data_IF_773496061432
#
_entry.id   IF_773496061432
#
_cell.length_a   1.000
_cell.length_b   1.000
_cell.length_c   1.000
_cell.angle_alpha   90.00
_cell.angle_beta   90.00
_cell.angle_gamma   90.00
#
_symmetry.space_group_name_H-M   'P 1'
#
loop_
_entity.id
_entity.type
_entity.pdbx_description
1 polymer ?
#
# COMPACT_ATOMS: atom_id res chain seq x y z
N UNK A 1 -10.05 3.90 -23.86
CA UNK A 1 -8.86 3.50 -23.52
C UNK A 1 -9.04 2.56 -22.58
N UNK A 2 -9.72 2.40 -21.43
CA UNK A 2 -10.23 1.92 -19.86
C UNK A 2 -10.02 0.54 -20.45
N UNK A 3 -11.16 0.32 -21.35
CA UNK A 3 -11.96 -0.83 -21.94
C UNK A 3 -10.58 -1.82 -23.06
N UNK A 4 -9.58 -0.85 -23.29
CA UNK A 4 -8.92 -1.46 -24.56
C UNK A 4 -7.76 -1.91 -23.77
N UNK A 5 -7.38 -1.81 -22.40
CA UNK A 5 -6.39 -1.69 -21.57
C UNK A 5 -6.70 -2.77 -20.62
N UNK A 6 -8.30 -3.40 -20.35
CA UNK A 6 -8.34 -4.83 -19.88
C UNK A 6 -8.61 -5.69 -20.83
N UNK A 7 -8.69 -5.37 -21.86
CA UNK A 7 -9.12 -6.41 -23.00
C UNK A 7 -7.50 -7.05 -23.17
N UNK A 8 -6.43 -6.10 -22.94
CA UNK A 8 -4.88 -6.67 -23.41
C UNK A 8 -4.79 -7.57 -22.33
N UNK A 9 -5.47 -7.58 -20.70
CA UNK A 9 -4.95 -8.08 -19.69
C UNK A 9 -5.92 -9.40 -19.75
N UNK A 10 -7.29 -9.14 -20.47
CA UNK A 10 -7.63 -10.63 -20.50
C UNK A 10 -7.28 -11.96 -21.77
N UNK A 11 -6.13 -11.23 -22.57
CA UNK A 11 -5.85 -11.71 -23.73
C UNK A 11 -4.44 -12.00 -23.71
N UNK A 12 -3.53 -11.75 -22.33
CA UNK A 12 -2.27 -12.41 -22.25
C UNK A 12 -2.89 -13.12 -21.18
N UNK A 13 -4.28 -13.78 -20.93
CA UNK A 13 -4.32 -14.68 -20.09
C UNK A 13 -4.42 -15.98 -21.40
N UNK A 14 -4.90 -15.84 -22.00
CA UNK A 14 -5.79 -17.05 -23.35
C UNK A 14 -4.74 -17.12 -24.48
N UNK A 15 -3.21 -17.08 -24.42
CA UNK A 15 -2.58 -17.95 -25.18
C UNK A 15 -1.76 -18.72 -24.35
N UNK A 16 -1.89 -19.92 -24.66
CA UNK A 16 -0.79 -20.78 -24.63
C UNK A 16 -0.48 -21.92 -25.87
N UNK A 17 1.00 -22.09 -25.79
CA UNK A 17 1.97 -23.28 -26.76
C UNK A 17 2.48 -22.61 -28.14
N UNK A 18 3.57 -22.11 -27.91
CA UNK A 18 4.76 -22.92 -29.17
C UNK A 18 6.13 -22.80 -28.49
N UNK A 19 6.83 -24.49 -28.86
CA UNK A 19 7.87 -25.19 -28.61
C UNK A 19 8.69 -24.73 -29.29
N UNK A 20 9.85 -24.18 -28.92
CA UNK A 20 11.16 -24.06 -28.53
C UNK A 20 12.08 -24.25 -27.35
N UNK A 21 13.05 -24.99 -27.42
CA UNK A 21 14.81 -24.96 -26.45
C UNK A 21 15.75 -23.88 -26.42
N UNK A 22 16.15 -22.91 -25.61
CA UNK A 22 17.13 -21.74 -25.45
C UNK A 22 18.03 -22.45 -24.18
N UNK A 23 18.86 -22.75 -24.17
CA UNK A 23 20.22 -22.50 -23.81
C UNK A 23 20.57 -21.31 -22.79
N UNK A 24 21.06 -21.54 -21.09
CA UNK A 24 20.97 -20.62 -20.41
C UNK A 24 22.27 -19.83 -20.52
N UNK A 25 22.32 -18.66 -20.54
CA UNK A 25 23.26 -17.37 -20.48
C UNK A 25 23.35 -16.87 -19.22
N UNK A 26 24.50 -16.54 -18.68
CA UNK A 26 24.73 -15.37 -16.99
C UNK A 26 23.32 -15.13 -17.04
N UNK A 27 22.85 -14.81 -15.14
CA UNK A 27 22.16 -14.68 -14.91
C UNK A 27 21.18 -13.46 -15.37
N UNK A 28 22.36 -11.95 -15.20
CA UNK A 28 21.81 -11.01 -15.60
C UNK A 28 21.68 -10.97 -17.43
N UNK A 29 22.50 -11.67 -17.76
CA UNK A 29 22.29 -11.54 -19.58
C UNK A 29 21.32 -11.97 -19.98
N UNK A 30 20.87 -13.16 -18.97
CA UNK A 30 19.50 -14.32 -19.98
C UNK A 30 18.10 -13.51 -19.07
N UNK A 31 18.14 -12.72 -17.46
CA UNK A 31 17.18 -11.78 -17.63
C UNK A 31 16.73 -10.77 -18.58
N UNK A 32 17.92 -10.25 -19.16
CA UNK A 32 17.76 -9.24 -19.91
C UNK A 32 17.12 -9.62 -21.63
N UNK A 33 17.36 -10.68 -21.80
CA UNK A 33 17.10 -11.60 -22.92
C UNK A 33 15.46 -11.93 -22.92
N UNK A 34 15.49 -12.50 -21.77
CA UNK A 34 13.54 -12.65 -21.24
C UNK A 34 12.84 -10.82 -21.70
N UNK A 35 13.39 -10.42 -21.12
CA UNK A 35 12.83 -8.58 -20.89
C UNK A 35 12.58 -8.01 -22.35
N UNK A 36 13.51 -7.96 -23.03
CA UNK A 36 13.78 -7.69 -24.57
C UNK A 36 12.61 -8.60 -24.93
N UNK A 37 12.43 -9.80 -25.01
CA UNK A 37 11.70 -10.68 -25.84
C UNK A 37 10.07 -10.34 -25.74
N UNK A 38 9.55 -10.42 -24.08
CA UNK A 38 8.70 -9.77 -23.55
C UNK A 38 8.23 -8.34 -24.03
N UNK A 39 9.09 -7.57 -23.75
CA UNK A 39 8.83 -5.88 -24.59
C UNK A 39 7.95 -6.10 -25.56
N UNK A 40 8.93 -6.90 -26.73
CA UNK A 40 8.67 -7.30 -28.35
C UNK A 40 6.91 -7.80 -28.51
N UNK A 41 6.97 -8.61 -27.77
CA UNK A 41 5.65 -9.44 -27.88
C UNK A 41 4.24 -8.67 -27.32
N UNK A 42 4.47 -7.65 -26.44
CA UNK A 42 3.25 -6.91 -26.08
C UNK A 42 3.31 -5.72 -26.69
N UNK A 43 4.41 -4.86 -27.15
CA UNK A 43 4.63 -3.81 -28.07
C UNK A 43 3.46 -4.36 -29.52
N UNK A 44 3.94 -5.63 -29.60
CA UNK A 44 3.25 -5.72 -31.26
C UNK A 44 1.95 -6.39 -31.02
N UNK A 45 1.50 -6.18 -29.53
CA UNK A 45 -0.42 -6.38 -29.59
C UNK A 45 -1.10 -5.17 -30.23
N UNK A 46 -0.71 -4.30 -29.62
CA UNK A 46 -1.03 -2.83 -29.87
C UNK A 46 0.27 -1.85 -30.24
N UNK A 47 0.32 -1.43 -30.84
CA UNK A 47 0.97 0.08 -31.70
C UNK A 47 1.01 1.33 -30.97
N UNK A 48 -0.31 1.32 -30.57
CA UNK A 48 -0.49 2.91 -29.47
C UNK A 48 0.36 2.69 -28.13
N UNK A 49 1.24 1.54 -27.74
CA UNK A 49 1.59 1.22 -26.43
C UNK A 49 2.96 1.12 -26.20
N UNK A 50 3.61 1.78 -25.73
CA UNK A 50 5.10 1.56 -25.24
C UNK A 50 5.50 0.87 -23.84
N UNK A 51 6.08 -0.45 -23.88
CA UNK A 51 6.76 -1.37 -22.74
C UNK A 51 8.30 -0.93 -22.26
N UNK A 52 8.08 -0.70 -21.28
CA UNK A 52 9.95 -0.34 -20.34
C UNK A 52 9.61 -1.85 -19.26
N UNK A 53 10.69 -2.09 -19.81
CA UNK A 53 11.19 -3.15 -18.21
C UNK A 53 11.85 -2.27 -17.57
N UNK A 54 11.32 -2.28 -15.80
CA UNK A 54 12.00 -1.77 -14.94
C UNK A 54 12.73 -2.31 -14.09
N UNK A 55 12.24 -3.98 -14.03
CA UNK A 55 13.12 -4.95 -13.16
C UNK A 55 12.92 -6.18 -14.01
N UNK A 56 14.12 -7.28 -13.56
CA UNK A 56 13.85 -8.58 -14.22
C UNK A 56 15.25 -9.33 -13.19
N UNK A 57 14.23 -10.16 -12.30
CA UNK A 57 15.30 -10.93 -11.49
C UNK A 57 15.24 -12.77 -11.83
N UNK A 58 16.18 -13.28 -11.56
CA UNK A 58 16.39 -14.96 -11.73
C UNK A 58 15.10 -15.52 -10.99
N UNK A 59 14.19 -16.16 -10.78
CA UNK A 59 13.44 -16.76 -10.50
C UNK A 59 14.37 -17.65 -9.03
N UNK A 60 14.16 -17.85 -7.76
CA UNK A 60 14.72 -18.82 -7.29
C UNK A 60 14.01 -20.41 -7.10
N UNK A 61 12.67 -20.09 -7.41
CA UNK A 61 11.42 -20.99 -7.22
C UNK A 61 11.32 -21.94 -8.47
N UNK A 62 11.39 -21.53 -9.82
CA UNK A 62 11.71 -22.39 -10.42
C UNK A 62 12.79 -21.54 -11.56
N UNK A 63 13.43 -22.79 -11.62
CA UNK A 63 14.98 -22.74 -12.50
C UNK A 63 14.47 -22.28 -14.18
N UNK A 64 15.29 -21.11 -14.36
CA UNK A 64 14.98 -21.05 -15.96
C UNK A 64 14.11 -19.47 -15.71
N UNK A 65 13.39 -19.47 -14.81
CA UNK A 65 12.08 -18.18 -14.90
C UNK A 65 12.85 -16.99 -14.24
N UNK A 66 12.13 -15.94 -14.68
CA UNK A 66 12.98 -14.67 -14.30
C UNK A 66 11.66 -13.74 -13.88
N UNK A 67 11.79 -13.20 -12.64
CA UNK A 67 10.62 -12.33 -12.16
C UNK A 67 10.57 -11.31 -13.04
N UNK A 68 9.83 -10.61 -13.85
CA UNK A 68 9.37 -9.41 -15.11
C UNK A 68 8.75 -8.09 -14.68
N UNK A 69 9.31 -7.13 -14.36
CA UNK A 69 8.40 -6.04 -13.88
C UNK A 69 8.73 -5.07 -14.91
N UNK A 70 7.46 -5.01 -15.62
CA UNK A 70 6.54 -4.21 -17.11
C UNK A 70 6.47 -3.02 -16.66
N UNK A 71 6.63 -1.92 -17.28
CA UNK A 71 5.39 -1.10 -17.08
C UNK A 71 4.87 -0.41 -18.59
N UNK A 72 3.50 -0.52 -19.03
CA UNK A 72 2.98 -0.50 -20.01
C UNK A 72 2.48 0.74 -20.01
N UNK A 73 2.74 1.85 -20.98
CA UNK A 73 2.17 3.05 -21.28
C UNK A 73 2.04 3.74 -22.98
N UNK A 74 1.12 4.33 -22.74
CA UNK A 74 0.42 4.36 -24.55
C UNK A 74 1.82 5.65 -25.08
N UNK A 75 1.92 5.63 -25.99
CA UNK A 75 3.12 6.32 -26.71
C UNK A 75 2.75 7.70 -26.43
N UNK A 76 3.89 8.79 -26.08
CA UNK A 76 4.02 10.17 -25.64
C UNK A 76 3.72 10.38 -24.14
N UNK A 77 2.69 9.36 -23.74
CA UNK A 77 2.51 9.55 -21.99
C UNK A 77 2.88 8.20 -21.33
N UNK A 78 4.27 8.54 -20.82
CA UNK A 78 4.91 7.67 -19.66
C UNK A 78 4.09 7.81 -18.38
N UNK A 79 3.46 8.85 -18.06
CA UNK A 79 2.52 8.89 -16.72
C UNK A 79 1.88 8.21 -16.10
N UNK A 80 0.81 7.77 -17.71
CA UNK A 80 -0.16 6.73 -17.29
C UNK A 80 0.48 5.31 -17.89
N UNK A 81 0.88 4.77 -16.55
CA UNK A 81 1.59 3.36 -16.94
C UNK A 81 1.11 2.66 -15.84
N UNK A 82 0.77 1.25 -16.57
CA UNK A 82 0.37 0.26 -15.69
C UNK A 82 1.44 -1.09 -15.69
N UNK A 83 1.28 -1.39 -14.18
CA UNK A 83 2.43 -1.91 -13.83
C UNK A 83 1.70 -4.03 -14.42
N UNK A 84 2.60 -4.37 -15.19
CA UNK A 84 2.67 -5.81 -15.58
C UNK A 84 3.75 -6.75 -14.45
N UNK A 85 3.33 -7.39 -13.55
CA UNK A 85 4.06 -8.23 -12.64
C UNK A 85 4.15 -9.84 -13.01
N UNK A 86 5.18 -10.54 -13.52
CA UNK A 86 4.64 -11.84 -14.47
C UNK A 86 5.98 -12.62 -14.33
N UNK A 87 6.32 -14.05 -14.45
CA UNK A 87 7.32 -14.74 -14.35
C UNK A 87 7.25 -14.94 -15.85
N UNK A 88 8.25 -15.31 -16.21
CA UNK A 88 8.65 -15.54 -17.66
C UNK A 88 10.05 -16.13 -18.18
N UNK A 89 10.16 -17.16 -18.92
CA UNK A 89 11.11 -17.90 -19.60
C UNK A 89 11.52 -17.34 -20.98
N UNK A 90 10.85 -16.42 -21.02
CA UNK A 90 10.98 -15.52 -22.49
C UNK A 90 10.21 -16.22 -23.32
N UNK A 91 9.58 -17.70 -23.23
CA UNK A 91 8.67 -18.57 -23.90
C UNK A 91 6.90 -18.78 -23.15
N UNK A 92 7.20 -18.53 -22.20
CA UNK A 92 5.95 -18.33 -21.97
C UNK A 92 5.74 -17.07 -20.63
N UNK A 93 4.74 -16.52 -20.35
CA UNK A 93 4.36 -16.07 -19.08
C UNK A 93 3.10 -16.65 -18.44
N UNK A 94 3.79 -16.21 -16.79
CA UNK A 94 3.19 -17.07 -15.88
C UNK A 94 2.51 -15.81 -15.02
N UNK A 95 1.14 -15.29 -14.96
CA UNK A 95 0.91 -13.91 -14.73
C UNK A 95 0.40 -13.98 -13.06
N UNK A 96 0.95 -15.33 -12.94
CA UNK A 96 0.39 -15.63 -11.36
C UNK A 96 0.79 -17.22 -11.00
N UNK A 97 1.47 -16.84 -9.46
CA UNK A 97 1.86 -18.12 -9.31
C UNK A 97 1.57 -18.58 -7.29
N UNK A 98 0.25 -19.25 -7.37
CA UNK A 98 -0.65 -19.71 -6.21
C UNK A 98 -0.11 -20.57 -5.41
N UNK A 99 0.64 -20.17 -4.46
CA UNK A 99 0.66 -20.83 -3.55
C UNK A 99 -0.91 -21.18 -2.78
N UNK A 100 -1.36 -22.75 -2.72
CA UNK A 100 -3.17 -22.70 -2.61
C UNK A 100 -2.74 -23.30 -0.92
N UNK A 101 -2.00 -23.50 0.06
CA UNK A 101 -1.95 -23.88 1.14
C UNK A 101 -1.86 -22.52 1.79
N UNK A 102 -1.28 -21.38 1.10
CA UNK A 102 -1.04 -20.42 1.93
C UNK A 102 -1.95 -18.87 1.07
N UNK A 103 -3.05 -19.28 0.80
CA UNK A 103 -4.09 -18.91 -0.56
C UNK A 103 -3.49 -17.60 -0.75
N UNK A 104 -2.13 -17.36 -1.23
CA UNK A 104 -1.26 -16.25 -1.60
C UNK A 104 -0.36 -16.39 -3.74
N UNK A 105 -0.57 -15.28 -3.57
CA UNK A 105 0.13 -15.11 -5.50
C UNK A 105 1.94 -14.78 -5.02
N UNK A 106 2.68 -15.52 -4.75
CA UNK A 106 4.46 -15.50 -4.95
C UNK A 106 4.99 -14.45 -5.65
N UNK A 107 4.29 -14.32 -6.32
CA UNK A 107 4.29 -13.13 -7.32
C UNK A 107 4.02 -11.67 -6.50
N UNK A 108 3.00 -11.33 -5.40
CA UNK A 108 2.91 -10.29 -4.46
C UNK A 108 4.34 -10.34 -3.63
N UNK A 109 5.08 -11.61 -3.14
CA UNK A 109 5.67 -11.35 -2.15
C UNK A 109 7.16 -11.10 -3.20
N UNK A 110 7.49 -11.46 -4.68
CA UNK A 110 8.98 -10.74 -4.69
C UNK A 110 8.32 -9.35 -5.31
N UNK A 111 7.11 -9.20 -5.38
CA UNK A 111 6.89 -7.38 -5.79
C UNK A 111 7.67 -6.75 -4.82
N UNK A 112 6.89 -7.07 -3.22
CA UNK A 112 7.42 -6.42 -2.19
C UNK A 112 8.43 -6.09 -1.98
N UNK A 113 9.46 -7.31 -2.72
CA UNK A 113 10.93 -7.54 -1.97
C UNK A 113 11.72 -6.38 -2.57
N UNK A 114 11.26 -6.37 -4.16
CA UNK A 114 12.06 -5.63 -5.19
C UNK A 114 11.81 -4.17 -5.55
N UNK A 115 10.44 -3.82 -4.50
CA UNK A 115 9.74 -2.56 -4.73
C UNK A 115 9.98 -2.00 -3.09
N UNK A 116 11.54 -1.89 -2.93
CA UNK A 116 11.53 -1.87 -1.09
C UNK A 116 11.93 -0.03 -1.48
N UNK A 117 11.27 0.99 -0.63
CA UNK A 117 12.10 2.09 -0.80
C UNK A 117 12.53 2.66 0.53
N UNK A 118 13.80 2.87 0.75
CA UNK A 118 14.02 3.67 1.63
C UNK A 118 12.97 4.29 2.15
N UNK A 119 12.23 4.50 3.60
CA UNK A 119 11.81 5.86 4.14
C UNK A 119 11.24 5.44 6.17
N UNK A 120 11.84 6.26 6.38
CA UNK A 120 11.81 6.67 8.19
C UNK A 120 10.79 7.51 8.41
N UNK A 121 9.65 7.14 9.00
CA UNK A 121 8.43 7.73 9.97
C UNK A 121 9.27 8.47 10.67
N UNK A 122 8.70 9.95 10.66
CA UNK A 122 8.70 10.81 11.45
C UNK A 122 7.81 10.33 13.08
N UNK A 123 8.76 10.33 13.78
CA UNK A 123 8.20 10.34 15.61
C UNK A 123 7.14 10.76 16.02
N UNK A 124 6.74 11.61 15.43
CA UNK A 124 5.55 12.62 15.65
C UNK A 124 4.05 11.72 15.21
N UNK A 125 4.45 10.86 14.25
CA UNK A 125 3.56 9.89 13.60
C UNK A 125 3.46 8.83 14.24
N UNK A 126 4.03 8.32 15.70
CA UNK A 126 3.90 7.18 16.16
C UNK A 126 2.53 7.25 16.92
N UNK A 127 1.56 6.17 16.43
CA UNK A 127 0.80 5.86 16.95
C UNK A 127 0.53 4.82 18.14
N UNK A 128 1.69 3.63 17.65
CA UNK A 128 1.52 2.49 18.83
C UNK A 128 2.57 1.57 18.53
N UNK A 129 3.25 1.56 20.12
CA UNK A 129 4.38 0.56 20.24
C UNK A 129 5.76 1.89 20.91
N UNK A 130 6.88 1.31 20.30
CA UNK A 130 8.05 2.11 20.58
C UNK A 130 8.64 2.58 18.99
N UNK A 131 9.24 3.42 19.14
CA UNK A 131 9.81 4.44 18.19
C UNK A 131 11.24 3.17 17.58
N UNK A 132 11.93 2.32 18.61
CA UNK A 132 12.80 1.91 18.29
C UNK A 132 12.67 0.70 17.83
N UNK A 133 11.44 -0.25 17.91
CA UNK A 133 10.87 -0.99 17.32
C UNK A 133 11.71 -1.18 16.01
N UNK A 134 12.42 -2.84 15.88
CA UNK A 134 12.62 -3.50 14.58
C UNK A 134 11.73 -3.19 13.47
N UNK A 135 10.32 -3.17 13.53
CA UNK A 135 9.26 -3.35 12.58
C UNK A 135 8.59 -1.59 12.62
N UNK A 136 8.71 -1.37 11.93
CA UNK A 136 7.92 0.06 11.50
C UNK A 136 6.91 -0.04 10.25
N UNK A 137 5.57 -0.02 11.17
CA UNK A 137 4.32 -0.34 9.99
C UNK A 137 3.98 2.01 10.10
N UNK A 138 4.38 1.96 8.70
CA UNK A 138 3.76 3.01 8.42
C UNK A 138 2.65 2.87 7.55
N UNK A 139 1.09 3.59 8.01
CA UNK A 139 0.24 3.28 7.10
C UNK A 139 -0.67 4.91 7.34
N UNK A 140 -1.00 5.14 5.89
CA UNK A 140 -1.37 6.23 5.02
C UNK A 140 -3.26 5.66 5.40
N UNK A 141 -3.80 6.39 6.25
CA UNK A 141 -4.98 5.60 6.49
C UNK A 141 -6.44 7.45 6.63
N UNK A 142 -7.28 7.09 5.83
CA UNK A 142 -8.64 7.64 5.92
C UNK A 142 -9.69 7.25 7.31
N UNK A 143 -10.23 7.80 8.21
CA UNK A 143 -11.22 7.40 9.08
C UNK A 143 -12.86 7.09 8.26
N UNK A 144 -12.44 7.54 7.48
CA UNK A 144 -14.20 7.03 6.99
C UNK A 144 -13.97 6.05 5.70
N UNK A 145 -12.69 5.55 5.41
CA UNK A 145 -12.47 4.54 4.29
C UNK A 145 -12.54 3.11 5.04
N UNK A 146 -13.67 2.67 4.37
CA UNK A 146 -14.10 0.98 4.80
C UNK A 146 -13.03 0.01 5.29
N UNK A 147 -12.25 0.37 4.32
CA UNK A 147 -10.72 -0.96 4.50
C UNK A 147 -9.68 -0.46 5.35
N UNK A 148 -9.55 0.70 5.65
CA UNK A 148 -9.08 1.33 6.68
C UNK A 148 -9.97 1.07 8.09
N UNK A 149 -10.79 1.20 8.44
CA UNK A 149 -11.83 0.50 9.92
C UNK A 149 -11.57 -0.97 9.90
N UNK A 150 -11.41 -1.61 8.77
CA UNK A 150 -11.17 -2.70 8.57
C UNK A 150 -9.38 -3.23 9.13
N UNK A 151 -9.01 -2.36 8.48
CA UNK A 151 -7.01 -2.76 8.66
C UNK A 151 -6.50 -1.95 10.50
N UNK A 152 -6.94 -1.08 10.68
CA UNK A 152 -6.38 -0.58 11.88
C UNK A 152 -6.96 -1.43 13.18
N UNK A 153 -7.86 -2.41 13.31
CA UNK A 153 -8.46 -3.38 14.51
C UNK A 153 -7.13 -4.73 14.05
N UNK A 154 -6.89 -5.24 12.97
CA UNK A 154 -5.62 -5.87 12.86
C UNK A 154 -4.45 -5.64 12.81
N UNK A 155 -4.35 -4.11 12.59
CA UNK A 155 -2.78 -3.81 12.81
C UNK A 155 -2.40 -3.46 13.95
N UNK A 156 -3.58 -3.18 14.98
CA UNK A 156 -3.53 -2.96 16.39
C UNK A 156 -3.56 -4.06 16.99
N UNK A 157 -3.82 -5.06 16.78
CA UNK A 157 -4.01 -6.80 17.38
C UNK A 157 -2.18 -7.48 16.72
N UNK A 158 -1.76 -7.06 15.79
CA UNK A 158 -0.53 -7.05 15.43
C UNK A 158 0.17 -6.64 16.16
N UNK A 159 0.30 -5.53 16.18
CA UNK A 159 1.31 -4.51 16.88
C UNK A 159 1.17 -4.98 18.80
N UNK A 160 0.37 -5.35 19.19
CA UNK A 160 -0.12 -5.82 20.30
C UNK A 160 0.80 -7.75 20.48
N UNK A 161 0.38 -8.08 19.67
CA UNK A 161 0.80 -9.60 19.75
C UNK A 161 2.64 -9.74 19.85
N UNK A 162 3.14 -9.11 18.73
CA UNK A 162 4.46 -8.63 18.68
C UNK A 162 4.74 -7.53 19.84
N UNK A 163 4.80 -7.17 20.45
CA UNK A 163 4.83 -6.00 21.83
C UNK A 163 5.83 -4.87 21.15
N UNK A 164 6.89 -4.97 21.99
CA UNK A 164 8.09 -3.90 21.75
C UNK A 164 8.54 -3.96 20.38
N UNK A 165 8.12 -5.04 19.21
CA UNK A 165 8.94 -5.34 18.02
C UNK A 165 8.45 -4.54 16.96
N UNK A 166 7.16 -4.29 17.20
CA UNK A 166 6.29 -3.06 16.63
C UNK A 166 6.09 -1.68 17.01
N UNK A 167 6.50 -1.01 15.93
CA UNK A 167 5.51 0.70 15.83
C UNK A 167 4.80 0.78 14.84
N UNK A 168 3.71 1.52 15.25
CA UNK A 168 2.63 1.80 14.15
C UNK A 168 2.89 3.25 14.04
N UNK A 169 3.16 3.87 12.97
CA UNK A 169 2.98 5.19 12.12
C UNK A 169 1.69 5.62 11.73
N UNK A 170 1.20 6.39 11.63
CA UNK A 170 0.07 7.01 11.27
C UNK A 170 -0.03 7.98 10.83
N UNK A 171 -0.52 8.32 9.72
CA UNK A 171 -0.07 9.47 8.20
C UNK A 171 -1.48 9.31 8.19
N UNK A 172 -2.22 10.67 8.04
CA UNK A 172 -3.04 11.30 7.53
C UNK A 172 -3.78 11.56 5.87
N UNK A 173 -4.57 10.41 5.36
CA UNK A 173 -4.57 10.72 3.88
C UNK A 173 -6.10 10.64 3.78
N UNK A 174 -6.82 11.41 4.35
CA UNK A 174 -8.17 11.63 4.09
C UNK A 174 -8.21 12.20 2.30
N UNK A 175 -9.50 10.95 1.78
CA UNK A 175 -9.55 11.25 0.41
C UNK A 175 -10.80 12.18 -0.05
N UNK A 176 -10.64 13.05 -1.23
CA UNK A 176 -10.98 14.06 -1.27
C UNK A 176 -13.28 13.57 -1.99
N UNK A 177 -13.77 12.22 -2.08
CA UNK A 177 -14.76 12.10 -2.09
C UNK A 177 -15.23 10.85 -0.53
N UNK A 178 -14.90 11.14 0.22
CA UNK A 178 -15.23 11.10 1.60
C UNK A 178 -15.55 12.08 2.52
N UNK A 179 -16.39 12.62 2.85
CA UNK A 179 -17.24 13.69 3.12
C UNK A 179 -16.53 14.37 4.53
N UNK A 180 -16.47 13.43 5.24
CA UNK A 180 -16.32 13.23 6.62
C UNK A 180 -14.35 13.30 6.87
N UNK A 181 -14.07 12.28 6.43
CA UNK A 181 -12.64 12.57 6.05
C UNK A 181 -11.91 13.54 6.79
N UNK A 182 -11.57 14.38 6.46
CA UNK A 182 -11.15 15.44 6.99
C UNK A 182 -11.34 16.07 8.08
N UNK A 183 -12.66 16.12 8.28
CA UNK A 183 -13.02 16.72 9.97
C UNK A 183 -12.92 15.70 10.49
N UNK A 184 -12.46 14.34 10.58
CA UNK A 184 -12.26 13.34 11.36
C UNK A 184 -10.66 13.25 11.67
N UNK A 185 -10.24 13.57 10.82
CA UNK A 185 -8.59 13.72 10.61
C UNK A 185 -8.13 15.08 11.61
N UNK A 186 -8.99 16.34 11.43
CA UNK A 186 -8.99 17.40 12.09
C UNK A 186 -8.98 17.07 14.14
N UNK A 187 -10.42 16.45 14.15
CA UNK A 187 -10.04 15.73 15.22
C UNK A 187 -9.50 14.91 16.10
N UNK A 188 -8.85 14.05 15.16
CA UNK A 188 -7.96 13.01 15.59
C UNK A 188 -6.69 13.81 15.96
N UNK A 189 -5.91 14.80 15.00
CA UNK A 189 -4.41 15.70 15.47
C UNK A 189 -5.18 16.45 16.61
N UNK A 190 -6.22 17.28 17.24
CA UNK A 190 -6.62 17.98 18.13
C UNK A 190 -6.68 16.67 19.65
N UNK A 191 -7.06 15.39 19.09
CA UNK A 191 -7.07 14.55 20.21
C UNK A 191 -5.67 14.40 20.86
N UNK A 192 -4.43 14.30 19.46
CA UNK A 192 -3.34 14.01 20.15
C UNK A 192 -2.90 14.84 21.13
N UNK A 193 -2.94 16.04 20.25
CA UNK A 193 -2.38 17.38 21.16
C UNK A 193 -2.96 17.32 22.70
N UNK A 194 -3.55 16.83 22.77
CA UNK A 194 -4.48 16.25 24.19
C UNK A 194 -4.08 15.10 25.19
N UNK A 195 -3.20 14.70 24.46
CA UNK A 195 -2.57 12.82 24.71
C UNK A 195 -3.97 12.42 24.78
N UNK A 196 -4.65 12.37 23.79
CA UNK A 196 -5.89 11.78 23.55
C UNK A 196 -5.10 10.71 22.45
N UNK A 197 -5.50 9.39 22.35
CA UNK A 197 -5.78 8.24 21.35
C UNK A 197 -6.98 8.20 20.78
N UNK A 198 -7.36 8.94 20.00
CA UNK A 198 -8.68 8.91 19.64
C UNK A 198 -9.33 8.10 18.37
N UNK A 199 -8.02 6.99 17.36
CA UNK A 199 -7.98 6.43 16.65
C UNK A 199 -9.03 5.12 16.78
N UNK A 200 -9.35 4.39 17.90
CA UNK A 200 -10.34 3.37 17.71
C UNK A 200 -11.71 3.80 17.94
N UNK A 201 -12.10 5.01 18.05
CA UNK A 201 -13.50 5.93 18.12
C UNK A 201 -13.91 5.98 17.16
N UNK A 202 -12.58 6.46 16.83
CA UNK A 202 -12.73 7.47 15.03
C UNK A 202 -13.26 6.07 13.81
N UNK A 203 -12.48 5.05 13.70
CA UNK A 203 -12.99 4.18 12.58
C UNK A 203 -13.74 3.01 12.83
N UNK A 204 -14.44 3.08 14.74
CA UNK A 204 -15.45 2.46 15.09
C UNK A 204 -16.58 3.67 14.80
N UNK A 205 -16.58 4.54 14.49
CA UNK A 205 -17.47 5.97 14.20
C UNK A 205 -18.77 5.90 13.40
N UNK A 206 -19.90 5.27 13.64
CA UNK A 206 -21.17 5.30 12.94
C UNK A 206 -20.89 7.01 11.94
N UNK A 207 -21.38 6.86 10.97
CA UNK A 207 -21.48 8.12 10.00
C UNK A 207 -22.53 8.46 9.25
N UNK A 208 -23.42 7.62 9.70
CA UNK A 208 -24.78 7.53 8.64
C UNK A 208 -25.13 9.06 9.00
N UNK A 209 -25.48 9.55 10.08
CA UNK A 209 -25.97 10.25 10.58
C UNK A 209 -25.05 11.71 11.15
N UNK A 210 -23.76 11.99 10.89
CA UNK A 210 -22.70 12.67 10.67
C UNK A 210 -23.16 13.94 9.65
N UNK A 211 -23.15 15.48 9.91
CA UNK A 211 -23.51 16.13 9.17
C UNK A 211 -21.82 17.61 9.39
N UNK A 212 -21.69 17.15 10.58
CA UNK A 212 -20.93 18.30 10.62
C UNK A 212 -19.79 18.23 11.82
N UNK A 213 -18.57 18.70 12.00
CA UNK A 213 -18.01 17.85 12.96
C UNK A 213 -18.62 18.35 14.06
N UNK A 214 -19.24 19.20 14.41
CA UNK A 214 -19.81 19.09 16.11
C UNK A 214 -20.66 17.80 16.24
N UNK A 215 -21.36 16.95 15.57
CA UNK A 215 -21.83 15.59 15.76
C UNK A 215 -20.92 15.00 15.44
N UNK A 216 -19.21 14.95 15.27
CA UNK A 216 -18.42 14.12 15.64
C UNK A 216 -17.96 14.40 16.77
N UNK A 217 -17.87 15.98 17.39
CA UNK A 217 -17.61 16.15 18.65
C UNK A 217 -18.33 15.22 19.49
N UNK A 218 -20.08 15.69 19.46
CA UNK A 218 -20.63 14.82 20.34
C UNK A 218 -20.54 12.98 20.46
N UNK A 219 -20.15 12.86 19.42
CA UNK A 219 -19.74 11.50 19.80
C UNK A 219 -19.12 10.77 20.55
N UNK A 220 -17.85 11.89 20.80
CA UNK A 220 -16.71 11.75 21.52
C UNK A 220 -16.84 12.43 23.29
N UNK A 221 -18.29 12.96 23.29
CA UNK A 221 -18.87 13.26 24.87
C UNK A 221 -18.48 12.44 25.74
N UNK A 222 -19.08 11.32 25.54
CA UNK A 222 -18.64 10.25 26.68
C UNK A 222 -17.62 9.24 26.52
N UNK A 223 -16.74 9.32 25.66
CA UNK A 223 -16.07 8.52 25.95
C UNK A 223 -14.37 9.31 25.75
N UNK A 224 -14.76 10.05 26.13
CA UNK A 224 -13.48 11.39 26.92
C UNK A 224 -13.33 11.91 28.16
N UNK A 225 -12.42 12.11 29.02
CA UNK A 225 -12.88 13.11 29.82
C UNK A 225 -13.21 14.40 30.25
N UNK A 226 -14.34 14.69 30.80
CA UNK A 226 -15.14 16.19 30.67
C UNK A 226 -13.91 17.35 30.86
N UNK A 227 -12.93 17.10 31.45
CA UNK A 227 -12.12 18.76 30.83
C UNK A 227 -11.47 18.59 30.01
N UNK A 228 -11.26 17.17 29.38
CA UNK A 228 -10.65 17.30 28.13
C UNK A 228 -11.43 17.42 26.79
N UNK A 229 -12.63 16.92 27.12
CA UNK A 229 -13.80 17.30 25.59
C UNK A 229 -13.64 19.12 25.91
N UNK A 230 -13.80 19.48 26.37
CA UNK A 230 -14.33 21.10 26.39
C UNK A 230 -12.87 21.84 25.63
N UNK A 231 -11.54 20.97 25.92
CA UNK A 231 -10.65 21.69 25.45
C UNK A 231 -10.51 21.10 23.76
N UNK A 232 -11.09 20.23 23.25
CA UNK A 232 -10.85 19.08 21.95
C UNK A 232 -11.85 20.11 21.03
N UNK A 233 -12.64 20.71 21.76
CA UNK A 233 -13.33 21.37 21.08
C UNK A 233 -13.13 22.51 20.42
N UNK A 234 -12.32 23.41 21.70
CA UNK A 234 -11.83 25.02 21.61
C UNK A 234 -10.56 24.42 20.34
N UNK A 235 -9.96 23.22 20.54
CA UNK A 235 -8.57 23.60 19.77
C UNK A 235 -9.17 22.55 18.15
N UNK A 236 -10.52 22.26 17.94
CA UNK A 236 -10.81 21.76 16.70
C UNK A 236 -11.45 22.79 16.07
N UNK A 237 -11.73 24.27 16.53
CA UNK A 237 -12.42 25.42 16.30
C UNK A 237 -10.64 26.25 15.66
N UNK A 238 -9.56 25.50 16.46
CA UNK A 238 -8.22 26.46 15.58
C UNK A 238 -7.84 25.06 14.06
N UNK A 239 -8.59 24.70 13.11
CA UNK A 239 -8.66 23.80 12.13
C UNK A 239 -7.53 23.96 11.08
N UNK A 240 -7.47 25.20 11.10
CA UNK A 240 -6.41 25.77 10.20
C UNK A 240 -5.10 24.98 10.71
N UNK A 241 -4.63 24.97 11.70
CA UNK A 241 -3.46 24.15 12.09
C UNK A 241 -3.24 22.66 11.93
N UNK A 242 -4.48 22.06 12.71
CA UNK A 242 -4.75 20.37 12.00
C UNK A 242 -4.50 20.47 10.11
N UNK A 243 -5.32 21.30 9.60
CA UNK A 243 -5.20 21.32 8.30
C UNK A 243 -3.83 21.42 7.91
N UNK A 244 -2.62 22.37 8.51
CA UNK A 244 -1.81 22.13 7.92
C UNK A 244 -0.66 20.93 7.43
N UNK A 245 -1.11 20.15 8.68
CA UNK A 245 -0.45 18.83 9.20
C UNK A 245 -0.76 17.43 8.38
N UNK A 246 -2.28 18.02 8.15
CA UNK A 246 -2.98 16.84 7.44
C UNK A 246 -2.27 16.90 5.74
N UNK A 247 -2.69 18.50 5.24
CA UNK A 247 -1.85 18.24 4.05
C UNK A 247 -0.49 18.06 4.09
N UNK A 248 0.43 18.12 5.16
CA UNK A 248 1.92 18.08 5.08
C UNK A 248 1.82 16.11 4.86
N UNK A 249 1.24 15.40 5.97
CA UNK A 249 0.75 13.73 5.95
C UNK A 249 0.16 13.44 4.23
N UNK A 250 -0.63 14.26 3.72
CA UNK A 250 -1.12 14.02 1.85
C UNK A 250 -0.05 14.17 0.86
N UNK A 251 0.79 15.00 1.13
CA UNK A 251 2.31 15.63 0.71
C UNK A 251 3.24 14.59 0.44
N UNK A 252 3.32 13.73 1.72
CA UNK A 252 4.46 13.15 1.96
C UNK A 252 3.40 11.20 1.14
N UNK A 253 2.18 11.18 1.27
CA UNK A 253 1.94 9.72 1.23
C UNK A 253 1.91 10.15 -0.84
N UNK A 254 1.44 11.18 -1.12
CA UNK A 254 1.52 11.43 -2.77
C UNK A 254 3.37 11.79 -2.94
N UNK A 255 4.53 11.87 -2.60
CA UNK A 255 5.52 11.87 -2.64
C UNK A 255 5.59 10.32 -2.62
N UNK A 256 5.63 9.81 -2.06
CA UNK A 256 5.52 7.93 -1.99
C UNK A 256 4.72 7.09 -2.60
N UNK A 257 3.37 7.62 -3.61
CA UNK A 257 3.32 7.38 -4.54
C UNK A 257 1.71 6.79 -4.09
N UNK A 258 1.61 7.08 -2.92
CA UNK A 258 -0.35 6.66 -2.39
C UNK A 258 -1.33 7.28 -3.25
N UNK A 259 -1.87 6.44 -4.08
CA UNK A 259 -3.13 6.38 -4.54
C UNK A 259 -4.75 5.71 -4.05
N UNK A 260 -4.50 5.49 -2.77
CA UNK A 260 -5.47 5.71 -2.10
C UNK A 260 -5.13 4.75 -0.88
N UNK A 261 -6.41 4.72 0.15
CA UNK A 261 -5.98 3.97 1.56
C UNK A 261 -6.97 2.58 1.58
N UNK A 262 -6.09 2.05 2.77
CA UNK A 262 -5.08 1.96 3.25
C UNK A 262 -4.16 1.85 2.29
N UNK A 263 -2.67 2.61 3.00
CA UNK A 263 -1.35 2.28 2.60
C UNK A 263 -0.63 1.85 3.17
N UNK A 264 0.67 0.48 2.97
CA UNK A 264 1.21 0.46 3.99
C UNK A 264 3.18 0.52 3.38
N UNK A 265 3.31 1.04 4.52
CA UNK A 265 5.37 0.88 3.93
C UNK A 265 5.67 0.05 5.99
N UNK A 266 6.09 -1.38 4.93
CA UNK A 266 6.64 -1.93 6.74
C UNK A 266 8.26 -2.30 6.08
N UNK A 267 8.97 -1.55 7.01
CA UNK A 267 9.95 -1.70 6.42
C UNK A 267 10.80 -1.77 5.36
N UNK A 268 10.21 -0.60 4.24
CA UNK A 268 10.50 -0.64 2.84
C UNK A 268 9.57 -0.80 2.36
N UNK A 269 8.74 -1.95 2.56
CA UNK A 269 7.37 -2.72 1.80
C UNK A 269 6.40 -2.40 1.61
N UNK A 270 6.14 -1.92 0.17
CA UNK A 270 5.16 -1.20 -0.28
C UNK A 270 3.98 -2.18 0.06
N UNK A 271 2.64 -2.07 0.45
CA UNK A 271 1.51 -2.90 0.34
C UNK A 271 0.27 -1.64 0.19
N UNK A 272 -0.28 -1.77 -1.07
CA UNK A 272 -1.46 -0.87 -1.55
C UNK A 272 -2.63 -1.28 -0.86
N UNK A 273 -3.36 -1.29 -0.25
CA UNK A 273 -4.40 -1.54 0.39
C UNK A 273 -4.58 -2.64 1.40
N UNK A 274 -5.83 -2.96 1.58
CA UNK A 274 -5.81 -3.92 3.19
C UNK A 274 -5.81 -5.71 2.91
N UNK A 275 -4.60 -6.33 2.69
CA UNK A 275 -4.16 -7.80 2.62
C UNK A 275 -3.41 -8.20 3.92
N UNK A 276 -4.42 -8.60 4.52
CA UNK A 276 -3.80 -9.13 6.15
C UNK A 276 -2.65 -10.00 5.58
N UNK A 277 -2.98 -10.72 4.69
CA UNK A 277 -1.88 -12.06 4.60
C UNK A 277 -0.42 -11.73 4.43
N UNK A 278 -0.22 -10.77 2.93
CA UNK A 278 0.97 -9.59 3.43
C UNK A 278 1.42 -8.83 3.97
N UNK A 279 0.74 -8.07 4.91
CA UNK A 279 0.83 -7.51 5.88
C UNK A 279 1.88 -8.53 6.92
N UNK A 280 1.17 -9.44 7.30
CA UNK A 280 1.34 -10.33 8.23
C UNK A 280 3.12 -11.06 7.35
N UNK A 281 2.98 -11.55 6.24
CA UNK A 281 4.38 -11.82 6.23
C UNK A 281 5.16 -11.04 5.98
N UNK A 282 5.26 -9.67 6.03
CA UNK A 282 6.27 -8.23 5.45
C UNK A 282 6.52 -7.84 6.91
N UNK A 283 5.62 -8.26 8.12
CA UNK A 283 5.98 -8.28 9.96
C UNK A 283 6.68 -9.45 9.89
N UNK A 284 6.61 -10.72 9.80
CA UNK A 284 7.04 -11.66 10.60
C UNK A 284 8.33 -12.04 9.54
N UNK A 285 9.14 -11.52 8.66
CA UNK A 285 9.92 -11.43 8.45
C UNK A 285 11.00 -10.77 9.07
N UNK A 286 10.41 -9.93 9.93
CA UNK A 286 11.70 -9.04 10.73
C UNK A 286 11.21 -9.64 12.38
N UNK A 287 10.18 -10.06 12.62
CA UNK A 287 9.74 -10.79 13.83
C UNK A 287 9.99 -12.09 14.36
N UNK A 288 10.32 -12.91 13.28
CA UNK A 288 11.06 -14.26 13.42
C UNK A 288 11.99 -14.95 12.86
N UNK A 289 12.66 -13.56 12.98
CA UNK A 289 14.36 -13.83 12.30
C UNK A 289 15.17 -13.73 13.68
N UNK A 290 15.10 -15.11 14.08
CA UNK A 290 15.99 -15.33 15.41
C UNK A 290 15.73 -17.05 15.23
#
# INVERSE_FOLDING_TARGET
>A
MKKNILKIINFVMLLLFVLTSISMASGNSYSNTISQKLKKIIESKDNNIEVTVEKSIPSKEIAGFAYVLLKIHPKGNKELSQELFVLSNGKYIIPALIDIDKDLNMLDLVKIDINKIQFNPDKNKLELGNADAKVKIVMFSDFECPFCRQAFPFIKNLAQKYNKQVAVYHYNFPLNFHKHARNLAIVYEAGKELGLNLADVLYSMKLDNIKSIDDILNNLKDKIPAPKYGKLKDLVKKSNKYNKIIESDMKVGSDLGVKGTPFFIINGSIISGFNPNLIKIAVDKYVKSK
#
